data_IF_858543176290
#
_entry.id   IF_858543176290
#
_cell.length_a   1.000
_cell.length_b   1.000
_cell.length_c   1.000
_cell.angle_alpha   90.00
_cell.angle_beta   90.00
_cell.angle_gamma   90.00
#
_symmetry.space_group_name_H-M   'P 1'
#
loop_
_entity.id
_entity.type
_entity.pdbx_description
1 polymer ?
#
# COMPACT_ATOMS: atom_id res chain seq x y z
N UNK A 1 -9.36 -12.39 -51.86
CA UNK A 1 -8.30 -12.55 -50.88
C UNK A 1 -8.05 -11.17 -50.09
N UNK A 2 -8.86 -10.69 -49.14
CA UNK A 2 -8.72 -9.55 -48.34
C UNK A 2 -7.91 -10.06 -47.03
N UNK A 3 -6.64 -9.60 -46.74
CA UNK A 3 -6.08 -9.84 -45.93
C UNK A 3 -5.23 -8.50 -45.52
N UNK A 4 -5.94 -7.40 -45.29
CA UNK A 4 -5.60 -6.60 -44.34
C UNK A 4 -6.63 -5.25 -43.71
N UNK A 5 -6.61 -6.08 -42.64
CA UNK A 5 -7.87 -5.78 -41.80
C UNK A 5 -7.50 -6.37 -40.38
N UNK A 6 -6.19 -6.79 -40.10
CA UNK A 6 -5.32 -7.85 -39.19
C UNK A 6 -4.19 -6.99 -38.74
N UNK A 7 -4.03 -6.28 -37.87
CA UNK A 7 -3.16 -5.64 -37.03
C UNK A 7 -3.10 -4.40 -36.75
N UNK A 8 -3.99 -3.90 -35.78
CA UNK A 8 -3.84 -2.67 -34.92
C UNK A 8 -4.87 -2.81 -33.37
N UNK A 9 -5.09 -4.05 -33.08
CA UNK A 9 -5.44 -4.31 -31.96
C UNK A 9 -4.84 -4.66 -30.86
N UNK A 10 -3.33 -4.59 -30.74
CA UNK A 10 -2.63 -5.62 -29.38
C UNK A 10 -1.73 -4.20 -29.05
N UNK A 11 -1.92 -4.22 -27.82
CA UNK A 11 -1.89 -3.40 -27.50
C UNK A 11 -2.90 -2.22 -26.69
N UNK A 12 -4.22 -2.31 -26.18
CA UNK A 12 -4.56 -1.58 -25.26
C UNK A 12 -3.39 -1.57 -24.16
N UNK A 13 -2.42 -0.48 -24.06
CA UNK A 13 -2.16 0.02 -23.02
C UNK A 13 -3.02 0.54 -22.13
N UNK A 14 -3.37 -0.10 -20.79
CA UNK A 14 -4.38 0.66 -19.91
C UNK A 14 -5.13 1.48 -20.02
N UNK A 15 -5.69 1.86 -20.21
CA UNK A 15 -6.09 3.72 -19.71
C UNK A 15 -5.58 4.03 -18.50
N UNK A 16 -5.18 5.09 -18.42
CA UNK A 16 -4.27 5.63 -16.59
C UNK A 16 -5.61 5.57 -16.16
N UNK A 17 -5.19 5.22 -14.92
CA UNK A 17 -5.82 5.16 -13.58
C UNK A 17 -6.46 6.35 -13.53
N UNK A 18 -6.09 7.45 -13.79
CA UNK A 18 -6.12 8.95 -13.69
C UNK A 18 -7.77 9.15 -14.56
N UNK A 19 -7.72 8.46 -15.67
CA UNK A 19 -8.76 8.71 -16.43
C UNK A 19 -10.34 8.27 -16.08
N UNK A 20 -9.87 7.29 -15.10
CA UNK A 20 -11.12 6.17 -14.24
C UNK A 20 -11.41 6.91 -13.14
N UNK A 21 -10.48 7.45 -12.08
CA UNK A 21 -10.60 7.77 -10.79
C UNK A 21 -9.73 9.47 -11.41
N UNK A 22 -10.53 10.17 -11.37
CA UNK A 22 -9.41 11.55 -11.80
C UNK A 22 -9.64 12.55 -10.51
N UNK A 23 -9.53 12.47 -9.53
CA UNK A 23 -9.43 13.51 -8.52
C UNK A 23 -9.43 12.43 -7.30
N UNK A 24 -8.13 13.12 -6.30
CA UNK A 24 -7.93 12.60 -4.82
C UNK A 24 -9.55 12.07 -4.31
N UNK A 25 -10.55 13.06 -4.55
CA UNK A 25 -11.73 12.91 -3.70
C UNK A 25 -12.09 11.50 -4.41
N UNK A 26 -11.99 11.45 -5.87
CA UNK A 26 -12.86 10.21 -6.03
C UNK A 26 -12.17 8.53 -5.61
N UNK A 27 -10.64 9.49 -5.40
CA UNK A 27 -9.64 8.04 -4.35
C UNK A 27 -10.28 7.92 -3.66
N UNK A 28 -10.40 8.81 -2.79
CA UNK A 28 -11.27 9.04 -1.31
C UNK A 28 -12.08 8.40 -1.53
N UNK A 29 -13.57 8.44 -2.42
CA UNK A 29 -14.52 7.39 -2.28
C UNK A 29 -14.37 6.46 -2.54
N UNK A 30 -13.53 5.66 -3.25
CA UNK A 30 -13.59 3.97 -3.12
C UNK A 30 -12.82 3.81 -2.50
N UNK A 31 -11.84 4.34 -1.26
CA UNK A 31 -11.14 3.67 -0.04
C UNK A 31 -12.41 4.10 0.91
N UNK A 32 -13.15 5.10 0.71
CA UNK A 32 -14.39 5.08 1.88
C UNK A 32 -15.23 3.92 1.67
N UNK A 33 -15.75 4.06 0.45
CA UNK A 33 -16.51 2.65 0.18
C UNK A 33 -15.74 1.13 0.69
N UNK A 34 -15.04 1.30 0.77
CA UNK A 34 -14.30 -0.18 1.05
C UNK A 34 -14.02 -0.31 2.37
N UNK A 35 -13.63 0.71 3.49
CA UNK A 35 -13.48 1.06 4.62
C UNK A 35 -14.58 1.28 5.65
N UNK A 36 -15.51 2.22 5.04
CA UNK A 36 -16.49 3.14 5.52
C UNK A 36 -15.80 4.03 6.81
N UNK A 37 -14.58 4.84 6.04
CA UNK A 37 -14.11 5.70 6.86
C UNK A 37 -15.24 6.93 7.40
N UNK A 38 -16.05 7.32 6.16
CA UNK A 38 -16.45 8.06 6.68
C UNK A 38 -17.49 7.91 7.99
N UNK A 39 -17.81 6.76 8.58
CA UNK A 39 -18.63 6.51 9.85
C UNK A 39 -17.58 6.21 11.33
N UNK A 40 -16.39 6.96 11.17
CA UNK A 40 -15.43 6.94 11.74
C UNK A 40 -15.62 8.12 12.56
N UNK A 41 -15.08 8.31 13.72
CA UNK A 41 -14.60 9.47 14.10
C UNK A 41 -13.23 10.66 13.61
N UNK A 42 -13.61 10.46 12.33
CA UNK A 42 -12.39 11.46 11.67
C UNK A 42 -13.18 12.89 10.74
N UNK A 43 -12.26 13.95 11.00
CA UNK A 43 -12.74 14.73 10.17
C UNK A 43 -12.07 14.68 9.07
N UNK A 44 -12.02 14.91 7.37
CA UNK A 44 -11.95 14.51 6.12
C UNK A 44 -11.63 15.82 5.39
N UNK A 45 -10.79 16.20 4.69
CA UNK A 45 -10.34 17.08 3.70
C UNK A 45 -11.38 17.56 2.70
N UNK A 46 -11.59 18.22 2.53
CA UNK A 46 -12.32 18.29 1.19
C UNK A 46 -12.34 17.90 -0.02
N UNK A 47 -10.99 17.62 -0.01
CA UNK A 47 -10.19 16.85 -1.60
C UNK A 47 -9.84 15.26 -1.25
N UNK A 48 -10.10 14.97 0.09
CA UNK A 48 -10.44 13.87 0.72
C UNK A 48 -8.67 13.37 0.99
N UNK A 49 -7.72 13.86 1.01
CA UNK A 49 -6.25 13.97 0.91
C UNK A 49 -5.85 13.72 2.94
N UNK A 50 -6.88 14.42 3.29
CA UNK A 50 -6.34 14.22 4.72
C UNK A 50 -7.74 13.90 5.44
N UNK A 51 -7.03 12.88 6.76
CA UNK A 51 -7.90 12.46 7.54
C UNK A 51 -7.21 12.66 8.53
N UNK A 52 -8.17 13.33 9.57
CA UNK A 52 -7.50 13.49 11.30
C UNK A 52 -8.64 13.46 12.13
N UNK A 53 -8.45 12.61 13.32
CA UNK A 53 -9.06 12.09 14.80
C UNK A 53 -10.18 13.74 14.81
N UNK A 54 -11.41 13.54 15.06
CA UNK A 54 -12.68 14.53 15.46
C UNK A 54 -11.83 14.70 17.19
N UNK A 55 -11.43 15.98 17.19
CA UNK A 55 -11.04 16.26 18.92
C UNK A 55 -12.09 16.77 19.69
N UNK A 56 -12.47 15.84 20.23
CA UNK A 56 -14.09 16.37 20.97
C UNK A 56 -13.54 17.27 22.68
N UNK A 57 -12.43 17.04 23.22
CA UNK A 57 -11.88 17.05 24.67
C UNK A 57 -10.65 17.14 24.57
N UNK A 58 -10.02 18.77 24.79
CA UNK A 58 -8.51 18.48 25.69
C UNK A 58 -8.50 18.41 27.04
N UNK A 59 -8.62 17.57 28.06
CA UNK A 59 -8.29 17.55 29.49
C UNK A 59 -7.95 18.90 29.56
N UNK A 60 -8.88 19.34 30.36
CA UNK A 60 -7.64 20.56 31.47
C UNK A 60 -7.10 20.35 32.84
N UNK A 61 -6.63 18.98 32.73
CA UNK A 61 -5.49 18.64 33.69
C UNK A 61 -4.36 18.02 32.88
N UNK A 62 -3.91 19.11 31.59
CA UNK A 62 -2.53 18.52 30.97
C UNK A 62 -1.49 19.61 31.14
N UNK A 63 -1.17 19.89 32.61
CA UNK A 63 0.40 20.66 32.09
C UNK A 63 1.15 20.25 31.21
N UNK A 64 1.85 21.41 30.65
CA UNK A 64 2.74 21.17 29.72
C UNK A 64 2.86 22.40 28.32
N UNK A 65 3.43 23.07 27.96
CA UNK A 65 3.83 23.92 26.92
C UNK A 65 4.16 23.03 25.58
N UNK A 66 4.40 21.75 25.79
CA UNK A 66 5.05 20.65 24.57
C UNK A 66 4.16 19.51 24.01
N UNK A 67 2.79 19.91 24.38
CA UNK A 67 1.64 18.85 23.70
C UNK A 67 1.34 18.75 22.59
N UNK A 68 1.70 17.89 21.82
CA UNK A 68 0.78 17.65 20.33
C UNK A 68 -1.01 18.09 20.57
N UNK A 69 -1.87 18.69 19.70
CA UNK A 69 -3.19 19.16 20.21
C UNK A 69 -4.13 17.66 20.11
N UNK A 70 -3.53 16.43 20.07
CA UNK A 70 -4.76 15.84 19.58
C UNK A 70 -5.41 14.54 20.41
N UNK A 71 -4.83 14.73 22.09
CA UNK A 71 -5.09 13.55 22.80
C UNK A 71 -6.75 13.65 23.34
N UNK A 72 -7.03 12.15 22.83
CA UNK A 72 -8.83 12.38 23.04
C UNK A 72 -9.19 11.11 24.06
N UNK A 73 -9.96 11.76 24.96
CA UNK A 73 -10.27 10.57 25.83
C UNK A 73 -11.86 10.14 25.63
N UNK A 74 -11.81 8.90 25.41
CA UNK A 74 -13.46 8.94 25.01
C UNK A 74 -14.11 8.84 26.24
N UNK A 75 -13.49 8.05 27.09
CA UNK A 75 -14.29 7.51 28.61
C UNK A 75 -13.52 7.10 29.69
N UNK A 76 -14.13 7.56 30.69
CA UNK A 76 -13.81 8.28 32.22
C UNK A 76 -12.62 7.16 32.88
N UNK A 77 -12.53 6.19 32.26
CA UNK A 77 -11.71 4.55 32.45
C UNK A 77 -10.86 4.19 31.33
N UNK A 78 -10.65 5.05 30.31
CA UNK A 78 -9.66 4.89 29.06
C UNK A 78 -8.83 6.04 28.85
N UNK A 79 -7.62 5.90 29.22
CA UNK A 79 -6.41 6.24 28.54
C UNK A 79 -6.24 5.87 27.54
N UNK A 80 -6.50 6.62 26.02
CA UNK A 80 -6.09 6.23 24.86
C UNK A 80 -5.70 7.81 24.25
N UNK A 81 -4.86 8.09 23.90
CA UNK A 81 -3.87 8.48 22.60
C UNK A 81 -3.96 9.69 21.47
N UNK A 82 -3.12 9.78 21.22
CA UNK A 82 -2.95 11.03 19.66
C UNK A 82 -3.22 10.42 18.57
N UNK A 83 -3.89 10.42 18.05
CA UNK A 83 -4.15 9.94 16.56
C UNK A 83 -3.59 11.15 15.95
N UNK A 84 -2.78 10.62 14.91
CA UNK A 84 -1.79 11.98 14.25
C UNK A 84 -2.87 12.23 12.70
N UNK A 85 -2.28 13.04 11.96
CA UNK A 85 -3.00 13.65 10.72
C UNK A 85 -2.17 12.60 9.77
N UNK A 86 -3.43 11.72 9.21
CA UNK A 86 -2.98 11.06 7.81
C UNK A 86 -3.15 11.62 6.52
N UNK A 87 -2.33 11.09 5.71
CA UNK A 87 -2.03 11.66 4.77
C UNK A 87 -2.34 10.54 3.37
N UNK A 88 -3.09 10.85 2.21
CA UNK A 88 -3.21 9.71 1.16
C UNK A 88 -1.85 9.80 0.48
N UNK A 89 -0.96 8.76 0.43
CA UNK A 89 -0.35 8.52 -0.31
C UNK A 89 -0.52 7.54 -1.58
N UNK A 90 -0.44 7.74 -2.83
CA UNK A 90 0.34 6.77 -4.20
C UNK A 90 1.22 6.09 -4.48
N UNK A 91 1.11 5.13 -5.04
CA UNK A 91 2.52 4.38 -5.48
C UNK A 91 1.86 4.03 -6.68
N UNK A 92 1.83 4.26 -7.87
CA UNK A 92 1.65 3.99 -9.31
C UNK A 92 2.42 2.37 -9.66
N UNK A 93 1.99 1.74 -10.21
CA UNK A 93 3.03 0.27 -10.95
C UNK A 93 3.57 0.66 -11.92
N UNK A 94 4.86 0.31 -12.18
CA UNK A 94 5.37 0.77 -13.50
C UNK A 94 5.20 -0.35 -14.48
N UNK A 95 5.06 0.37 -15.18
CA UNK A 95 4.63 -0.07 -16.59
C UNK A 95 3.24 -0.94 -16.65
N UNK A 96 2.14 -0.50 -15.71
CA UNK A 96 0.97 -0.52 -15.45
C UNK A 96 -0.22 0.38 -15.18
N UNK A 97 0.06 1.57 -16.05
CA UNK A 97 -0.63 2.74 -15.44
C UNK A 97 -2.60 2.85 -14.98
N UNK A 98 -2.77 1.68 -15.65
CA UNK A 98 -4.38 1.30 -14.64
C UNK A 98 -4.42 1.27 -13.55
N UNK A 99 -3.20 0.89 -12.78
CA UNK A 99 -2.71 -0.12 -11.43
C UNK A 99 -2.33 0.55 -10.20
N UNK A 100 -3.24 1.29 -9.46
CA UNK A 100 -2.54 1.72 -8.40
C UNK A 100 -2.26 0.69 -6.53
N UNK A 101 -1.70 0.82 -5.73
CA UNK A 101 -1.74 1.16 -4.73
C UNK A 101 -1.82 2.27 -4.05
N UNK A 102 -2.37 2.73 -3.49
CA UNK A 102 -2.62 3.94 -2.38
C UNK A 102 -3.63 3.68 -0.93
N UNK A 103 -3.26 4.50 -0.07
CA UNK A 103 -3.02 4.34 1.74
C UNK A 103 -2.88 5.33 2.47
N UNK A 104 -3.64 6.00 2.78
CA UNK A 104 -3.46 6.87 4.36
C UNK A 104 -2.33 6.34 4.58
N UNK A 105 -1.25 7.47 5.15
CA UNK A 105 0.30 7.51 6.28
C UNK A 105 -0.15 7.80 7.01
N UNK A 106 0.50 7.58 8.42
CA UNK A 106 0.44 8.79 9.68
C UNK A 106 1.41 9.38 9.59
N UNK A 107 1.56 10.58 9.64
CA UNK A 107 2.75 11.39 9.39
C UNK A 107 3.49 11.71 10.94
N UNK A 108 3.34 10.86 11.88
CA UNK A 108 3.61 10.90 13.27
C UNK A 108 4.48 9.41 13.27
N UNK A 109 5.83 9.65 14.10
CA UNK A 109 6.45 8.33 14.02
C UNK A 109 6.66 7.48 15.29
N UNK A 110 5.45 7.94 16.08
CA UNK A 110 5.01 7.64 17.97
C UNK A 110 3.99 6.69 17.34
N UNK A 111 4.67 5.26 17.41
CA UNK A 111 3.61 3.76 17.50
C UNK A 111 1.63 4.63 18.33
N UNK A 112 1.05 4.29 18.35
CA UNK A 112 -0.21 4.41 18.85
C UNK A 112 -0.72 2.96 19.53
N UNK A 113 -0.53 2.77 20.58
CA UNK A 113 -1.32 1.31 20.83
C UNK A 113 -2.51 1.94 21.52
N UNK A 114 -3.62 0.92 20.84
CA UNK A 114 -5.00 1.34 21.63
C UNK A 114 -5.35 0.09 22.02
N UNK A 115 -5.58 0.32 23.62
CA UNK A 115 -7.06 -0.68 23.97
C UNK A 115 -8.49 -0.28 24.13
N UNK A 116 -9.55 -1.32 22.96
CA UNK A 116 -10.59 -0.91 22.73
C UNK A 116 -11.17 -1.71 24.17
N UNK A 117 -12.29 -1.42 24.63
CA UNK A 117 -13.08 -1.65 26.12
C UNK A 117 -13.25 -3.21 25.68
N UNK A 118 -13.32 -3.54 24.62
CA UNK A 118 -13.99 -5.20 24.67
C UNK A 118 -12.81 -5.95 24.02
N UNK A 119 -11.79 -5.46 23.57
CA UNK A 119 -10.41 -6.26 23.43
C UNK A 119 -9.16 -5.99 24.11
N UNK A 120 -8.84 -7.30 24.93
CA UNK A 120 -7.93 -7.77 25.64
C UNK A 120 -6.89 -7.42 25.20
N UNK A 121 -6.39 -7.30 24.14
CA UNK A 121 -4.99 -7.14 23.32
C UNK A 121 -5.19 -5.84 22.17
N UNK A 122 -4.12 -4.89 22.99
CA UNK A 122 -3.61 -3.81 22.45
C UNK A 122 -3.64 -3.99 20.76
N UNK A 123 -4.87 -3.60 19.93
CA UNK A 123 -4.79 -3.21 18.51
C UNK A 123 -3.57 -1.93 18.40
N UNK A 124 -2.79 -2.52 17.27
CA UNK A 124 -1.90 -1.65 16.64
C UNK A 124 -3.16 -0.75 15.83
N UNK A 125 -3.22 0.45 15.64
CA UNK A 125 -4.01 1.60 15.21
C UNK A 125 -3.97 1.84 13.81
N UNK A 126 -2.58 1.44 13.48
CA UNK A 126 -2.09 1.53 11.77
C UNK A 126 -2.72 1.12 10.99
N UNK A 127 -4.05 1.48 10.95
CA UNK A 127 -4.72 1.45 9.51
C UNK A 127 -4.61 2.59 8.56
N UNK A 128 -4.00 2.13 7.95
CA UNK A 128 -3.19 2.58 6.69
C UNK A 128 -4.51 2.85 5.36
N UNK A 129 -5.92 2.11 5.27
CA UNK A 129 -6.78 2.06 4.31
C UNK A 129 -6.02 2.02 3.39
N UNK A 130 -5.46 0.67 3.17
CA UNK A 130 -4.65 0.39 2.21
C UNK A 130 -5.52 -0.25 1.06
N UNK A 131 -5.47 0.53 -0.40
CA UNK A 131 -6.29 -0.74 -1.45
C UNK A 131 -4.91 -1.04 -2.07
N UNK A 132 -5.34 -1.74 -3.19
CA UNK A 132 -5.18 -1.90 -4.92
C UNK A 132 -5.75 -1.57 -5.59
N UNK A 133 -5.88 -1.25 -6.48
CA UNK A 133 -6.71 -0.71 -7.90
C UNK A 133 -6.04 -1.24 -8.94
N UNK A 134 -7.01 -2.48 -9.63
CA UNK A 134 -6.94 -2.37 -11.13
C UNK A 134 -8.25 -1.63 -11.91
N UNK A 135 -7.65 -0.36 -12.53
CA UNK A 135 -9.21 0.24 -12.98
C UNK A 135 -9.42 -0.13 -14.23
N UNK A 136 -9.06 -0.88 -15.36
CA UNK A 136 -9.25 -1.66 -16.28
C UNK A 136 -9.88 -3.05 -16.04
N UNK A 137 -9.84 -3.57 -15.07
CA UNK A 137 -10.67 -4.44 -14.38
C UNK A 137 -11.58 -4.37 -13.56
N UNK A 138 -11.54 -3.03 -13.15
CA UNK A 138 -12.85 -2.87 -11.73
C UNK A 138 -12.56 -3.21 -10.19
N UNK A 139 -10.98 -3.61 -10.32
CA UNK A 139 -10.89 -4.45 -8.74
C UNK A 139 -10.26 -3.65 -8.15
N UNK A 140 -10.96 -3.91 -6.79
CA UNK A 140 -10.64 -3.11 -5.41
C UNK A 140 -10.00 -4.54 -4.56
N UNK A 141 -8.91 -4.41 -3.98
CA UNK A 141 -8.50 -5.53 -3.06
C UNK A 141 -8.09 -4.68 -1.28
N UNK A 142 -8.60 -4.69 -0.78
CA UNK A 142 -8.85 -3.89 0.59
C UNK A 142 -7.34 -4.60 1.58
N UNK A 143 -6.04 -3.81 1.47
CA UNK A 143 -4.77 -4.91 2.30
C UNK A 143 -4.82 -5.07 3.34
N UNK A 144 -5.86 -4.11 4.14
CA UNK A 144 -5.87 -3.58 5.86
C UNK A 144 -6.63 -5.16 6.33
N UNK A 145 -7.37 -5.74 5.52
CA UNK A 145 -8.35 -6.40 6.42
C UNK A 145 -7.91 -8.00 6.38
N UNK A 146 -6.96 -8.61 6.87
CA UNK A 146 -6.63 -9.70 7.00
C UNK A 146 -8.04 -11.23 6.83
N UNK A 147 -9.55 -10.23 6.89
CA UNK A 147 -10.33 -11.77 7.47
C UNK A 147 -10.92 -11.32 5.94
N UNK A 148 -11.01 -10.43 5.30
CA UNK A 148 -11.40 -10.46 4.09
C UNK A 148 -11.44 -11.33 3.08
N UNK A 149 -12.18 -12.34 2.38
CA UNK A 149 -12.19 -13.26 1.60
C UNK A 149 -11.77 -12.37 0.26
N UNK A 150 -11.20 -12.60 -0.39
CA UNK A 150 -10.28 -12.39 -1.80
C UNK A 150 -11.84 -12.91 -3.20
N UNK A 151 -12.60 -12.63 -3.33
CA UNK A 151 -13.73 -13.34 -4.65
C UNK A 151 -12.86 -13.09 -5.99
N UNK A 152 -11.50 -13.14 -6.60
CA UNK A 152 -10.83 -13.03 -7.10
C UNK A 152 -11.03 -14.37 -7.89
N UNK A 153 -10.89 -14.58 -9.33
CA UNK A 153 -10.22 -15.86 -9.92
C UNK A 153 -8.77 -16.08 -9.88
N UNK A 154 -8.23 -17.21 -10.57
CA UNK A 154 -6.79 -17.85 -10.49
C UNK A 154 -6.20 -16.51 -11.28
N UNK A 155 -6.38 -16.32 -13.03
CA UNK A 155 -5.88 -15.65 -13.61
C UNK A 155 -5.54 -13.81 -12.88
N UNK A 156 -6.83 -14.02 -12.10
CA UNK A 156 -6.73 -12.46 -11.90
C UNK A 156 -5.87 -12.15 -10.39
N UNK A 157 -5.74 -13.18 -9.76
CA UNK A 157 -5.03 -13.23 -8.60
C UNK A 157 -3.30 -13.03 -9.46
N UNK A 158 -3.25 -13.93 -10.34
CA UNK A 158 -1.19 -14.32 -10.82
C UNK A 158 -1.19 -12.75 -11.44
N UNK A 159 -2.35 -11.87 -11.95
CA UNK A 159 -2.42 -10.84 -12.77
C UNK A 159 -2.07 -9.65 -11.40
N UNK A 160 -3.05 -9.36 -10.50
CA UNK A 160 -2.82 -8.74 -9.28
C UNK A 160 -1.04 -8.76 -8.71
N UNK A 161 -1.09 -10.42 -8.70
CA UNK A 161 0.61 -10.38 -7.71
C UNK A 161 1.60 -9.75 -8.68
N UNK A 162 1.43 -10.24 -10.10
CA UNK A 162 2.27 -9.46 -10.58
C UNK A 162 2.93 -8.21 -11.17
N UNK A 163 1.52 -7.38 -11.07
CA UNK A 163 2.04 -6.29 -10.82
C UNK A 163 2.47 -5.49 -9.55
N UNK A 164 1.88 -6.11 -8.22
CA UNK A 164 2.56 -6.05 -7.06
C UNK A 164 4.00 -6.48 -7.09
N UNK A 165 4.14 -7.36 -7.71
CA UNK A 165 5.91 -7.70 -7.70
C UNK A 165 6.38 -6.69 -8.65
N UNK A 166 6.14 -6.22 -9.21
CA UNK A 166 6.46 -4.72 -10.43
C UNK A 166 6.90 -3.62 -9.08
N UNK A 167 5.85 -3.33 -8.32
CA UNK A 167 6.06 -2.06 -7.61
C UNK A 167 7.53 -2.57 -6.15
N UNK A 168 7.38 -3.58 -5.94
CA UNK A 168 8.45 -4.04 -4.92
C UNK A 168 9.52 -4.21 -5.43
N UNK A 169 9.62 -4.36 -6.97
CA UNK A 169 10.90 -4.44 -7.80
C UNK A 169 11.77 -3.27 -7.87
N UNK A 170 11.05 -2.21 -7.93
CA UNK A 170 11.23 -0.73 -8.45
C UNK A 170 11.48 -0.03 -6.79
N UNK A 171 10.88 -0.49 -5.96
CA UNK A 171 11.44 0.09 -4.61
C UNK A 171 12.79 -0.74 -3.81
N UNK A 172 13.32 -1.94 -4.71
CA UNK A 172 14.36 -2.56 -4.01
C UNK A 172 15.12 -2.10 -4.73
N UNK A 173 15.27 -1.50 -5.71
CA UNK A 173 15.83 -1.12 -7.21
C UNK A 173 16.36 0.03 -6.76
N UNK A 174 15.75 0.88 -6.12
CA UNK A 174 15.84 1.73 -4.71
C UNK A 174 15.95 1.83 -3.32
N UNK A 175 16.46 0.77 -2.69
CA UNK A 175 16.53 0.52 -1.78
C UNK A 175 17.98 1.07 -0.88
N UNK A 176 18.99 1.48 -1.22
CA UNK A 176 19.99 2.48 -0.90
C UNK A 176 19.83 3.72 -0.79
N UNK A 177 18.92 4.25 -1.58
CA UNK A 177 17.85 5.65 -1.04
C UNK A 177 17.05 6.03 -0.15
N UNK A 178 16.61 4.48 0.29
CA UNK A 178 15.87 4.73 1.53
C UNK A 178 16.48 4.91 2.72
N UNK A 179 15.33 5.29 3.70
CA UNK A 179 15.58 5.82 4.88
C UNK A 179 15.11 4.47 6.02
N UNK A 180 15.97 4.75 6.56
CA UNK A 180 15.95 3.15 8.03
C UNK A 180 14.81 2.64 8.56
N UNK A 181 13.69 3.70 8.84
CA UNK A 181 12.20 3.01 8.40
C UNK A 181 11.83 2.05 7.51
N UNK A 182 12.27 2.15 5.98
CA UNK A 182 11.73 1.77 5.52
C UNK A 182 11.86 0.23 5.26
N UNK A 183 10.87 -1.19 4.51
CA UNK A 183 10.90 -2.25 4.34
C UNK A 183 12.40 -2.81 3.91
N UNK A 184 12.68 -3.45 4.61
CA UNK A 184 13.54 -4.34 4.21
C UNK A 184 15.28 -3.62 4.32
N UNK A 185 15.44 -2.52 4.64
CA UNK A 185 16.55 -1.58 4.91
C UNK A 185 17.58 -2.04 5.49
N UNK A 186 17.17 -3.05 6.90
CA UNK A 186 17.65 -3.80 7.72
C UNK A 186 18.50 -4.71 7.33
N UNK A 187 17.75 -5.35 6.58
CA UNK A 187 18.14 -6.52 5.92
C UNK A 187 19.57 -6.07 4.57
N UNK A 188 19.35 -4.74 3.90
CA UNK A 188 20.19 -4.60 3.05
C UNK A 188 21.30 -3.92 3.63
N UNK A 189 21.18 -3.30 5.01
CA UNK A 189 21.64 -2.34 5.97
C UNK A 189 22.93 -3.54 6.49
N UNK A 190 22.40 -4.63 6.84
CA UNK A 190 23.19 -5.93 7.24
C UNK A 190 24.23 -6.53 6.05
N UNK A 191 23.64 -6.81 4.98
CA UNK A 191 24.63 -6.94 4.02
C UNK A 191 25.37 -5.92 3.17
N UNK A 192 25.18 -4.66 3.57
CA UNK A 192 26.16 -3.39 3.07
C UNK A 192 27.63 -3.48 4.16
N UNK A 193 26.82 -3.47 5.17
CA UNK A 193 27.55 -3.53 6.34
C UNK A 193 29.40 -4.54 6.12
N UNK A 194 28.88 -5.99 5.35
CA UNK A 194 29.83 -6.66 5.08
C UNK A 194 30.68 -6.34 4.11
N UNK A 195 30.99 -5.11 3.55
CA UNK A 195 31.59 -4.87 2.32
C UNK A 195 32.50 -3.22 2.49
N UNK A 196 33.26 -3.10 2.20
CA UNK A 196 34.38 -1.72 1.72
C UNK A 196 33.53 -1.07 0.57
N UNK A 197 33.06 -1.44 -0.10
CA UNK A 197 33.13 -0.83 -1.59
C UNK A 197 31.53 -1.75 -2.06
N UNK A 198 30.40 -1.50 -1.90
CA UNK A 198 29.25 -2.48 -2.31
C UNK A 198 28.94 -3.01 -3.96
N UNK A 199 29.44 -4.09 -4.20
CA UNK A 199 29.23 -4.64 -5.59
C UNK A 199 27.56 -4.11 -6.49
N UNK A 200 27.52 -4.37 -7.28
CA UNK A 200 25.77 -4.72 -7.78
C UNK A 200 24.90 -5.21 -7.14
N UNK A 201 23.96 -5.14 -6.51
CA UNK A 201 22.84 -5.44 -6.18
C UNK A 201 21.92 -6.40 -7.13
N UNK A 202 21.81 -7.75 -6.48
CA UNK A 202 20.82 -8.60 -7.32
C UNK A 202 19.54 -8.83 -6.01
N UNK A 203 18.77 -8.70 -6.65
CA UNK A 203 17.19 -8.72 -5.81
C UNK A 203 16.20 -9.86 -6.35
N UNK A 204 15.96 -10.46 -5.86
CA UNK A 204 14.29 -11.40 -5.89
C UNK A 204 13.34 -10.93 -4.81
N UNK A 205 12.33 -11.09 -5.61
CA UNK A 205 10.83 -10.58 -5.10
C UNK A 205 9.54 -11.24 -5.25
N UNK A 206 8.65 -12.19 -4.55
CA UNK A 206 7.50 -12.42 -4.53
C UNK A 206 6.51 -12.16 -3.29
N UNK A 207 5.43 -12.12 -4.26
CA UNK A 207 4.38 -11.39 -3.48
C UNK A 207 2.80 -12.42 -3.92
N UNK A 208 2.70 -12.47 -2.33
CA UNK A 208 1.35 -13.44 -2.48
C UNK A 208 0.60 -12.82 -1.15
N UNK A 209 -0.98 -13.08 -1.90
CA UNK A 209 -2.38 -12.81 -0.73
C UNK A 209 -2.16 -14.07 0.18
N UNK A 210 -2.98 -13.66 1.61
CA UNK A 210 -2.45 -14.68 2.74
C UNK A 210 -3.66 -15.54 2.35
N UNK A 211 -3.75 -16.92 2.71
CA UNK A 211 -3.93 -18.06 3.03
C UNK A 211 -5.20 -17.51 3.98
N UNK A 212 -6.66 -17.90 4.02
CA UNK A 212 -7.23 -17.88 5.32
C UNK A 212 -6.64 -19.06 6.11
N UNK A 213 -6.64 -18.32 7.39
CA UNK A 213 -6.22 -19.13 8.84
C UNK A 213 -7.14 -20.35 8.83
N UNK A 214 -6.66 -21.58 9.29
CA UNK A 214 -7.43 -22.56 9.56
C UNK A 214 -8.20 -21.71 11.34
N UNK A 215 -9.50 -22.17 11.28
CA UNK A 215 -10.12 -21.86 12.34
C UNK A 215 -9.81 -22.28 13.75
N UNK A 216 -8.24 -23.24 14.04
CA UNK A 216 -7.89 -23.53 14.88
C UNK A 216 -6.40 -23.36 14.88
N UNK A 217 -5.80 -22.98 16.12
CA UNK A 217 -4.38 -22.53 15.74
C UNK A 217 -3.37 -23.75 16.48
N UNK A 218 -4.11 -25.06 16.60
CA UNK A 218 -3.19 -26.17 16.92
C UNK A 218 -2.99 -27.53 15.76
N UNK A 219 -3.26 -26.93 14.52
CA UNK A 219 -3.33 -27.58 13.43
C UNK A 219 -1.65 -27.13 12.64
N UNK A 220 -0.74 -28.41 13.00
CA UNK A 220 0.48 -28.28 12.25
C UNK A 220 0.15 -27.81 10.48
N UNK A 221 1.12 -26.67 10.45
CA UNK A 221 1.35 -26.67 8.59
C UNK A 221 1.17 -27.70 7.63
N UNK A 222 0.04 -28.54 7.75
CA UNK A 222 0.17 -29.30 6.00
C UNK A 222 0.47 -28.86 4.59
N UNK A 223 1.12 -29.59 4.04
CA UNK A 223 1.85 -29.42 2.65
C UNK A 223 0.38 -29.51 1.47
N UNK A 224 -0.90 -29.01 2.17
CA UNK A 224 -1.98 -28.70 1.28
C UNK A 224 -2.84 -27.68 1.61
N UNK A 225 -2.35 -26.85 1.88
CA UNK A 225 -2.50 -25.26 2.01
C UNK A 225 -2.97 -24.21 0.61
N UNK A 226 -2.20 -25.23 -0.53
CA UNK A 226 -2.57 -24.64 -1.83
C UNK A 226 -4.07 -24.08 -2.12
N UNK A 227 -5.12 -25.39 -1.87
CA UNK A 227 -6.38 -24.94 -1.62
C UNK A 227 -7.19 -23.94 -0.93
N UNK A 228 -6.32 -23.40 0.05
CA UNK A 228 -7.24 -22.17 0.69
C UNK A 228 -7.46 -21.25 -0.46
N UNK A 229 -8.56 -20.61 -0.40
CA UNK A 229 -8.92 -19.19 -0.66
C UNK A 229 -7.84 -17.87 -0.34
N UNK A 230 -7.26 -17.42 -1.03
CA UNK A 230 -7.03 -15.89 -0.69
C UNK A 230 -7.73 -15.02 0.51
N UNK A 231 -7.23 -14.69 1.25
CA UNK A 231 -7.58 -13.24 1.68
C UNK A 231 -7.56 -12.36 1.92
N UNK A 232 -7.91 -10.84 2.33
CA UNK A 232 -7.18 -9.97 1.78
C UNK A 232 -5.69 -9.45 2.98
N UNK A 233 -4.50 -8.79 2.50
CA UNK A 233 -3.56 -8.60 3.02
C UNK A 233 -2.22 -9.49 2.18
N UNK A 234 -1.14 -9.65 2.06
CA UNK A 234 -0.01 -9.45 1.50
C UNK A 234 1.33 -9.86 2.21
N UNK A 235 1.81 -10.86 1.75
CA UNK A 235 3.11 -11.46 2.34
C UNK A 235 4.01 -11.16 0.91
N UNK A 236 5.87 -11.15 1.29
CA UNK A 236 6.70 -10.41 0.49
C UNK A 236 7.30 -11.47 0.74
N UNK A 237 7.94 -12.78 0.30
CA UNK A 237 9.21 -12.80 -0.06
C UNK A 237 10.13 -12.17 -0.67
N UNK A 238 11.27 -11.71 -0.25
CA UNK A 238 12.53 -11.08 -1.27
C UNK A 238 14.10 -11.91 -0.35
N UNK A 239 14.67 -11.46 -1.24
CA UNK A 239 16.29 -12.02 -1.09
C UNK A 239 17.25 -10.67 -2.08
N UNK A 240 17.93 -10.20 -1.15
CA UNK A 240 19.03 -9.30 -1.63
C UNK A 240 20.49 -9.87 -1.57
N UNK A 241 21.08 -10.15 -3.19
CA UNK A 241 22.38 -11.11 -3.13
C UNK A 241 23.44 -9.84 -3.63
N UNK A 242 24.58 -9.81 -3.22
CA UNK A 242 25.63 -9.14 -3.58
C UNK A 242 26.77 -10.06 -3.17
N UNK A 243 27.88 -10.23 -4.72
CA UNK A 243 28.95 -11.31 -4.44
C UNK A 243 29.06 -12.60 -3.72
N UNK A 244 27.74 -13.87 -3.79
CA UNK A 244 27.70 -14.59 -3.51
C UNK A 244 27.34 -14.68 -2.12
N UNK A 245 27.10 -13.51 -1.15
CA UNK A 245 26.70 -13.28 0.03
C UNK A 245 24.73 -12.67 -0.13
N UNK A 246 23.64 -13.62 0.42
CA UNK A 246 22.23 -13.50 0.67
C UNK A 246 22.08 -12.76 1.83
N UNK A 247 20.85 -12.19 1.51
CA UNK A 247 19.98 -11.48 3.31
C UNK A 247 18.69 -11.59 2.48
N UNK A 248 17.69 -12.46 3.32
CA UNK A 248 15.96 -12.32 2.76
C UNK A 248 15.47 -12.26 3.90
N UNK A 249 14.16 -11.62 3.53
CA UNK A 249 12.96 -12.05 4.43
C UNK A 249 11.89 -12.66 3.64
N UNK A 250 11.03 -13.54 4.72
CA UNK A 250 9.79 -14.04 4.24
C UNK A 250 8.64 -13.49 5.46
N UNK A 251 7.69 -12.80 5.14
CA UNK A 251 6.15 -12.46 6.03
C UNK A 251 5.53 -11.61 5.37
N UNK A 252 4.58 -11.14 6.25
CA UNK A 252 4.09 -10.02 6.39
C UNK A 252 4.37 -8.98 6.67
N UNK A 253 3.94 -7.47 5.58
CA UNK A 253 4.45 -6.46 5.61
C UNK A 253 3.34 -5.44 6.25
N UNK A 254 3.88 -4.29 7.04
CA UNK A 254 2.77 -3.11 7.02
C UNK A 254 2.75 -2.95 5.52
N UNK A 255 1.44 -2.19 5.39
CA UNK A 255 1.62 -1.59 3.66
C UNK A 255 1.77 0.33 4.59
N UNK A 256 1.92 0.66 5.32
CA UNK A 256 2.18 1.51 5.62
C UNK A 256 3.83 1.91 5.82
N UNK A 257 4.39 1.01 5.93
CA UNK A 257 5.92 1.34 5.83
C UNK A 257 6.21 1.51 4.48
N UNK A 258 5.73 0.71 3.50
CA UNK A 258 5.51 0.65 2.15
C UNK A 258 5.56 1.82 1.53
N UNK A 259 4.30 2.75 2.12
CA UNK A 259 3.59 3.71 1.98
C UNK A 259 4.92 4.66 1.87
N UNK A 260 5.13 4.96 2.87
CA UNK A 260 5.80 5.74 3.51
C UNK A 260 7.47 5.73 3.35
N UNK A 261 7.86 5.03 1.85
CA UNK A 261 8.95 5.02 1.18
C UNK A 261 8.56 6.17 0.07
N UNK A 262 10.19 6.26 -0.46
CA UNK A 262 10.26 7.57 -1.68
C UNK A 262 9.39 6.96 -2.90
N UNK A 263 9.16 5.46 -3.03
CA UNK A 263 8.37 5.41 -3.93
C UNK A 263 6.84 5.60 -4.17
N UNK A 264 6.66 6.42 -2.55
CA UNK A 264 4.98 6.68 -2.88
C UNK A 264 5.60 8.40 -2.81
N UNK A 265 4.09 8.54 -3.87
CA UNK A 265 3.96 10.10 -3.54
C UNK A 265 2.75 10.74 -2.72
N UNK A 266 2.24 11.91 -2.48
CA UNK A 266 1.64 12.67 -1.89
C UNK A 266 0.31 12.37 -3.44
N UNK A 267 -0.93 12.01 -2.61
CA UNK A 267 -2.14 12.42 -3.52
C UNK A 267 -2.11 13.06 -4.30
N UNK A 268 -1.89 14.39 -3.38
CA UNK A 268 -1.98 15.40 -4.58
C UNK A 268 -1.04 16.22 -5.65
N UNK A 269 0.20 15.78 -5.46
CA UNK A 269 0.92 15.05 -6.82
C UNK A 269 1.00 14.46 -7.57
N UNK A 270 0.36 13.41 -7.50
CA UNK A 270 -0.15 12.35 -8.00
C UNK A 270 -1.19 12.53 -9.08
N UNK A 271 -2.35 13.30 -8.99
CA UNK A 271 -3.13 13.79 -9.74
C UNK A 271 -2.54 15.36 -10.04
N UNK A 272 -1.88 16.02 -9.49
CA UNK A 272 -1.31 17.57 -10.34
C UNK A 272 -0.98 17.15 -12.16
N UNK A 273 -0.45 15.86 -12.00
CA UNK A 273 0.15 15.65 -13.08
C UNK A 273 -1.06 15.20 -14.37
N UNK A 274 -0.59 15.58 -15.84
CA UNK A 274 -1.64 15.41 -16.44
C UNK A 274 -1.63 13.80 -16.85
N UNK A 275 -2.69 12.71 -17.33
CA UNK A 275 -2.53 11.24 -17.77
C UNK A 275 -1.44 11.85 -18.73
N UNK A 276 -0.59 10.49 -19.02
CA UNK A 276 0.73 10.61 -19.94
C UNK A 276 -0.10 10.55 -21.33
N UNK A 277 -0.14 11.88 -22.09
CA UNK A 277 -1.03 11.62 -23.07
C UNK A 277 0.19 10.68 -24.31
N UNK A 278 -0.60 9.86 -24.72
CA UNK A 278 0.37 9.37 -26.35
C UNK A 278 0.75 10.64 -26.95
N UNK A 279 2.37 10.92 -27.05
CA UNK A 279 2.81 11.24 -27.90
C UNK A 279 2.51 10.70 -28.97
N UNK A 280 1.12 10.93 -30.05
CA UNK A 280 1.34 10.75 -31.48
C UNK A 280 2.49 11.65 -32.49
N UNK A 281 3.36 11.47 -32.56
CA UNK A 281 3.92 12.03 -33.47
C UNK A 281 3.21 11.96 -34.92
N UNK A 282 3.28 13.25 -35.17
CA UNK A 282 2.56 13.02 -36.49
C UNK A 282 3.27 12.47 -37.94
N UNK A 283 3.31 11.28 -38.65
CA UNK A 283 3.67 11.00 -39.20
C UNK A 283 3.39 11.55 -40.79
N UNK A 284 4.24 12.39 -41.23
CA UNK A 284 4.33 13.55 -42.06
C UNK A 284 4.10 12.33 -43.25
N UNK A 285 3.29 12.21 -44.21
CA UNK A 285 3.24 11.59 -45.19
C UNK A 285 3.84 12.73 -46.25
N UNK A 286 4.94 12.39 -46.56
CA UNK A 286 5.00 13.41 -47.99
C UNK A 286 4.96 12.98 -49.75
N UNK A 287 3.90 13.44 -50.07
CA UNK A 287 3.15 13.72 -51.06
C UNK A 287 4.80 13.76 -52.41
#
# INVERSE_FOLDING_TARGET
>A
MNAVALILCTMVAGADARETIPTSQKLFEVIDNTYAISKRPLEISEDGIILQPVVNKVSHNADGADRPPYLLHYQQNASNYVAGKYELKVIACPGAPNFLLAGYVIQNDHILIGRQPDQPTPRLLHQCFSVLLDTDRNIVVPLDDPKLRLLLQGEQIKSVQANCNRIWHDYLSAIDKQESGAPFYEEFRDLRRQFITLPPLESDVSVSFLAEAAESPRAYPNLHDQNRRPVAGMSVRMAIAADQRMNGFDGQIEMQRLLSTTIAQSASAYFDHPPATETTQPTSISE
#
